data_IF_298422392820
#
_entry.id   IF_298422392820
#
_cell.length_a   1.000
_cell.length_b   1.000
_cell.length_c   1.000
_cell.angle_alpha   90.00
_cell.angle_beta   90.00
_cell.angle_gamma   90.00
#
_symmetry.space_group_name_H-M   'P 1'
#
loop_
_entity.id
_entity.type
_entity.pdbx_description
1 polymer ?
#
# COMPACT_ATOMS: atom_id res chain seq x y z
N UNK A 1 -12.84 -18.47 9.29
CA UNK A 1 -13.97 -17.43 9.32
C UNK A 1 -15.02 -18.49 10.59
N UNK A 2 -15.46 -17.82 11.17
CA UNK A 2 -16.43 -18.11 11.98
C UNK A 2 -18.18 -17.92 11.55
N UNK A 3 -18.62 -18.00 11.30
CA UNK A 3 -20.09 -17.92 10.39
C UNK A 3 -21.53 -18.22 11.75
N UNK A 4 -22.10 -17.21 12.27
CA UNK A 4 -23.47 -17.67 12.81
C UNK A 4 -23.94 -18.20 11.93
N UNK A 5 -25.09 -19.01 12.51
CA UNK A 5 -26.21 -19.88 12.30
C UNK A 5 -27.48 -18.84 11.39
N UNK A 6 -27.16 -17.70 11.67
CA UNK A 6 -27.87 -17.07 10.46
C UNK A 6 -27.50 -16.72 9.60
N UNK A 7 -26.08 -16.38 9.23
CA UNK A 7 -25.07 -15.69 8.32
C UNK A 7 -25.07 -16.84 7.61
N UNK A 8 -24.47 -18.79 8.20
CA UNK A 8 -24.59 -19.91 7.60
C UNK A 8 -26.19 -19.81 6.58
N UNK A 9 -27.14 -19.73 7.14
CA UNK A 9 -28.48 -19.88 6.25
C UNK A 9 -28.56 -18.53 5.16
N UNK A 10 -28.07 -17.87 5.66
CA UNK A 10 -28.08 -16.82 4.31
C UNK A 10 -26.70 -17.24 3.45
N UNK A 11 -25.79 -17.71 3.53
CA UNK A 11 -24.77 -18.18 2.71
C UNK A 11 -25.11 -19.46 1.80
N UNK A 12 -26.07 -20.63 2.44
CA UNK A 12 -26.48 -21.85 1.73
C UNK A 12 -27.56 -21.07 0.86
N UNK A 13 -28.32 -20.31 0.89
CA UNK A 13 -29.38 -19.86 0.79
C UNK A 13 -28.83 -19.10 -1.16
N UNK A 14 -27.81 -18.18 -0.75
CA UNK A 14 -27.04 -17.73 -1.37
C UNK A 14 -26.36 -18.12 -2.85
N UNK A 15 -25.55 -19.99 -1.82
CA UNK A 15 -25.16 -20.49 -3.25
C UNK A 15 -25.53 -21.26 -3.78
N UNK A 16 -27.23 -21.48 -3.13
CA UNK A 16 -27.99 -22.44 -3.94
C UNK A 16 -28.66 -21.35 -4.97
N UNK A 17 -28.83 -20.16 -4.88
CA UNK A 17 -29.58 -19.18 -5.89
C UNK A 17 -28.63 -18.82 -6.74
N UNK A 18 -27.16 -19.08 -6.95
CA UNK A 18 -25.90 -18.88 -7.60
C UNK A 18 -25.88 -20.37 -8.44
N UNK A 19 -26.07 -21.69 -8.23
CA UNK A 19 -25.91 -22.73 -8.47
C UNK A 19 -27.01 -23.47 -8.47
N UNK A 20 -28.46 -23.51 -9.19
CA UNK A 20 -29.30 -24.07 -9.00
C UNK A 20 -29.87 -25.44 -9.43
N UNK A 21 -28.62 -26.24 -10.23
CA UNK A 21 -28.34 -27.45 -9.95
C UNK A 21 -27.14 -28.28 -9.41
N UNK A 22 -27.16 -29.55 -9.04
CA UNK A 22 -25.75 -30.23 -8.58
C UNK A 22 -24.59 -30.27 -9.58
N UNK A 23 -25.17 -29.94 -10.89
CA UNK A 23 -24.04 -29.99 -11.61
C UNK A 23 -23.22 -28.79 -11.89
N UNK A 24 -23.93 -27.50 -11.76
CA UNK A 24 -23.20 -26.29 -11.86
C UNK A 24 -22.43 -26.24 -10.50
N UNK A 25 -22.60 -26.44 -9.35
CA UNK A 25 -22.30 -26.64 -8.08
C UNK A 25 -21.12 -27.35 -7.87
N UNK A 26 -21.05 -28.54 -8.92
CA UNK A 26 -20.08 -29.79 -9.04
C UNK A 26 -18.74 -29.46 -10.33
N UNK A 27 -19.61 -28.55 -10.74
CA UNK A 27 -18.28 -27.94 -12.05
C UNK A 27 -17.66 -26.72 -11.49
N UNK A 28 -18.24 -25.69 -10.56
CA UNK A 28 -17.65 -24.31 -9.54
C UNK A 28 -16.67 -24.76 -8.60
N UNK A 29 -17.15 -25.99 -8.17
CA UNK A 29 -16.07 -26.60 -7.05
C UNK A 29 -15.02 -27.54 -7.65
N UNK A 30 -14.97 -28.18 -9.03
CA UNK A 30 -14.05 -28.89 -9.71
C UNK A 30 -13.14 -27.33 -10.26
N UNK A 31 -13.64 -26.78 -10.67
CA UNK A 31 -12.55 -25.83 -11.53
C UNK A 31 -11.74 -24.78 -10.80
N UNK A 32 -12.88 -24.16 -9.67
CA UNK A 32 -12.03 -23.29 -9.30
C UNK A 32 -11.67 -23.62 -7.23
N UNK A 33 -11.80 -24.88 -7.02
CA UNK A 33 -11.39 -25.37 -6.03
C UNK A 33 -10.54 -26.54 -5.72
N UNK A 34 -10.51 -27.49 -7.30
CA UNK A 34 -10.03 -28.58 -7.93
C UNK A 34 -10.32 -29.90 -7.28
N UNK A 35 -11.60 -29.97 -6.37
CA UNK A 35 -12.62 -30.78 -5.62
C UNK A 35 -13.67 -31.66 -5.72
N UNK A 36 -13.80 -32.47 -5.83
CA UNK A 36 -15.28 -33.37 -6.39
C UNK A 36 -15.92 -33.56 -5.57
N UNK A 37 -17.41 -32.98 -5.80
CA UNK A 37 -18.23 -32.49 -5.14
C UNK A 37 -18.79 -33.25 -4.61
N UNK A 38 -18.80 -35.20 -5.41
CA UNK A 38 -19.59 -36.03 -4.44
C UNK A 38 -18.97 -36.67 -3.63
N UNK A 39 -17.43 -36.45 -3.53
CA UNK A 39 -16.55 -37.34 -2.69
C UNK A 39 -16.64 -36.12 -1.34
N UNK A 40 -16.78 -34.76 -1.20
CA UNK A 40 -16.76 -34.05 -0.41
C UNK A 40 -17.76 -34.01 0.36
N UNK A 41 -18.94 -34.12 -0.27
CA UNK A 41 -20.38 -33.68 0.12
C UNK A 41 -21.50 -34.43 -0.64
N UNK A 42 -22.49 -34.91 0.33
CA UNK A 42 -23.49 -35.57 0.12
C UNK A 42 -24.99 -34.75 0.82
N UNK A 43 -26.03 -34.69 0.08
CA UNK A 43 -27.12 -34.41 0.46
C UNK A 43 -29.06 -35.06 -0.50
N UNK A 44 -29.85 -35.01 0.29
CA UNK A 44 -30.72 -35.77 -0.57
C UNK A 44 -31.74 -34.38 -1.41
N UNK A 45 -31.16 -33.42 -1.34
CA UNK A 45 -31.44 -32.03 -2.63
C UNK A 45 -30.37 -31.00 -2.31
N UNK A 46 -30.71 -29.72 -3.03
CA UNK A 46 -29.48 -29.05 -2.86
C UNK A 46 -29.03 -28.38 -1.99
N UNK A 47 -29.81 -28.24 -0.95
CA UNK A 47 -29.65 -27.08 0.01
C UNK A 47 -28.76 -28.11 0.96
N UNK A 48 -30.07 -29.44 1.14
CA UNK A 48 -28.43 -30.20 1.87
C UNK A 48 -27.39 -30.42 1.39
N UNK A 49 -27.15 -30.92 0.33
CA UNK A 49 -25.71 -30.55 -0.50
C UNK A 49 -24.79 -29.66 -0.37
N UNK A 50 -25.39 -28.62 -0.28
CA UNK A 50 -24.50 -27.09 0.04
C UNK A 50 -24.34 -26.96 1.43
N UNK A 51 -25.35 -27.20 2.09
CA UNK A 51 -24.97 -26.78 3.70
C UNK A 51 -24.17 -27.84 4.12
N UNK A 52 -24.00 -29.26 3.78
CA UNK A 52 -23.43 -30.17 4.11
C UNK A 52 -21.66 -29.91 3.52
N UNK A 53 -21.73 -29.26 2.54
CA UNK A 53 -20.56 -29.47 1.89
C UNK A 53 -19.84 -27.47 2.65
N UNK A 54 -20.83 -26.74 3.26
CA UNK A 54 -20.10 -26.07 4.04
C UNK A 54 -19.67 -26.18 5.75
N UNK A 55 -20.42 -26.91 6.27
CA UNK A 55 -20.64 -27.67 7.50
C UNK A 55 -19.51 -28.60 7.79
N UNK A 56 -19.40 -29.99 6.80
CA UNK A 56 -18.91 -31.29 7.17
C UNK A 56 -17.59 -30.92 6.08
N UNK A 57 -17.60 -29.67 5.32
CA UNK A 57 -16.26 -29.76 4.35
C UNK A 57 -15.53 -28.63 4.41
N UNK A 58 -16.16 -27.65 4.06
CA UNK A 58 -15.51 -25.91 4.22
C UNK A 58 -15.56 -25.92 5.28
N UNK A 59 -16.09 -25.62 6.83
CA UNK A 59 -15.23 -24.73 7.98
C UNK A 59 -14.64 -26.27 8.89
N UNK A 60 -14.79 -27.01 8.73
CA UNK A 60 -13.81 -27.94 9.45
C UNK A 60 -12.15 -27.80 8.84
N UNK A 61 -12.10 -27.64 7.79
CA UNK A 61 -11.04 -26.94 7.02
C UNK A 61 -10.54 -25.74 6.75
N UNK A 62 -11.46 -24.92 6.89
CA UNK A 62 -10.81 -23.35 7.10
C UNK A 62 -10.70 -23.25 5.50
N UNK A 63 -11.78 -23.90 4.71
CA UNK A 63 -12.21 -23.86 3.28
C UNK A 63 -13.65 -22.74 3.03
N UNK A 64 -14.06 -21.97 3.96
CA UNK A 64 -15.11 -21.34 4.01
C UNK A 64 -14.76 -20.17 2.81
N UNK A 65 -13.71 -19.53 2.73
CA UNK A 65 -13.42 -18.04 2.66
C UNK A 65 -12.71 -18.64 0.84
N UNK A 66 -11.88 -19.56 0.72
CA UNK A 66 -11.76 -19.94 -0.66
C UNK A 66 -13.44 -20.47 -1.37
N UNK A 67 -14.22 -21.08 -0.68
CA UNK A 67 -15.40 -21.42 -1.23
C UNK A 67 -16.34 -20.13 -1.58
N UNK A 68 -16.68 -19.15 -0.86
CA UNK A 68 -17.34 -17.77 -0.73
C UNK A 68 -16.36 -17.08 -2.36
N UNK A 69 -15.34 -16.92 -2.26
CA UNK A 69 -14.10 -16.52 -3.41
C UNK A 69 -14.67 -17.17 -4.82
N UNK A 70 -14.74 -18.08 -4.94
CA UNK A 70 -14.87 -19.34 -6.16
C UNK A 70 -16.29 -18.96 -6.27
N UNK A 71 -16.94 -19.23 -5.61
CA UNK A 71 -18.75 -19.40 -6.13
C UNK A 71 -18.81 -18.16 -6.49
N UNK A 72 -18.49 -16.51 -6.09
CA UNK A 72 -18.53 -15.46 -6.19
C UNK A 72 -17.88 -15.43 -7.30
N UNK A 73 -16.45 -15.81 -7.77
CA UNK A 73 -16.48 -15.21 -9.04
C UNK A 73 -16.72 -16.25 -10.35
N UNK A 74 -17.35 -17.10 -10.21
CA UNK A 74 -18.15 -17.38 -11.06
C UNK A 74 -19.43 -17.03 -11.59
N UNK A 75 -19.86 -16.80 -10.38
CA UNK A 75 -21.37 -16.12 -10.67
C UNK A 75 -21.13 -14.88 -9.69
N UNK A 76 -21.12 -13.79 -10.47
CA UNK A 76 -20.57 -12.22 -9.56
C UNK A 76 -22.22 -11.23 -9.65
N UNK A 77 -22.99 -11.51 -11.01
CA UNK A 77 -24.49 -11.42 -10.66
C UNK A 77 -24.86 -11.89 -10.35
N UNK A 78 -25.11 -12.95 -9.10
CA UNK A 78 -26.38 -13.18 -8.30
C UNK A 78 -26.62 -12.39 -7.27
N UNK A 79 -27.79 -11.99 -7.04
CA UNK A 79 -28.09 -10.68 -6.20
C UNK A 79 -27.70 -11.38 -4.50
N UNK A 80 -28.11 -12.46 -4.88
CA UNK A 80 -28.03 -13.10 -3.06
C UNK A 80 -26.50 -13.09 -2.65
N UNK A 81 -26.00 -13.70 -3.37
CA UNK A 81 -24.41 -13.97 -3.30
C UNK A 81 -23.54 -12.85 -3.15
N UNK A 82 -24.14 -12.27 -4.45
CA UNK A 82 -23.45 -10.55 -4.44
C UNK A 82 -23.60 -10.00 -2.63
N UNK A 83 -24.64 -9.87 -2.43
CA UNK A 83 -25.46 -9.37 -1.07
C UNK A 83 -24.75 -10.40 0.32
N UNK A 84 -24.92 -11.34 0.18
CA UNK A 84 -23.78 -12.21 1.13
C UNK A 84 -22.03 -12.32 1.50
N UNK A 85 -21.44 -11.73 0.04
CA UNK A 85 -20.32 -11.57 -0.19
C UNK A 85 -19.71 -10.34 0.72
N UNK A 86 -20.74 -9.41 -0.11
CA UNK A 86 -20.61 -7.80 0.76
C UNK A 86 -21.28 -7.62 2.04
N UNK A 87 -21.78 -8.61 2.47
CA UNK A 87 -22.02 -8.22 3.87
C UNK A 87 -20.83 -9.00 5.12
N UNK A 88 -20.58 -10.36 4.32
CA UNK A 88 -19.67 -11.15 5.61
C UNK A 88 -18.20 -11.10 5.45
N UNK A 89 -17.67 -11.49 3.78
CA UNK A 89 -16.70 -11.48 3.51
C UNK A 89 -15.94 -10.07 3.59
N UNK A 90 -16.39 -9.20 3.03
CA UNK A 90 -16.49 -7.61 3.39
C UNK A 90 -16.23 -6.94 4.96
N UNK A 91 -17.33 -7.33 5.60
CA UNK A 91 -17.38 -6.97 6.77
C UNK A 91 -16.62 -7.77 8.21
N UNK A 92 -15.77 -8.92 7.66
CA UNK A 92 -15.23 -9.45 8.84
C UNK A 92 -13.67 -9.53 8.28
N UNK A 93 -13.83 -9.58 6.89
CA UNK A 93 -12.40 -8.82 7.03
C UNK A 93 -11.76 -7.59 7.27
N UNK A 94 -12.54 -7.02 7.17
CA UNK A 94 -13.02 -5.38 8.18
C UNK A 94 -12.82 -5.13 9.60
N UNK A 95 -13.37 -6.23 10.07
CA UNK A 95 -13.22 -5.81 11.96
C UNK A 95 -11.79 -6.17 12.38
N UNK A 96 -10.76 -6.60 11.13
CA UNK A 96 -9.52 -6.69 11.67
C UNK A 96 -8.66 -5.37 11.23
N UNK A 97 -9.19 -4.37 10.21
CA UNK A 97 -8.79 -2.90 10.13
C UNK A 97 -10.18 -2.12 10.44
N UNK A 98 -10.66 -2.26 10.87
CA UNK A 98 -12.06 -1.68 11.12
C UNK A 98 -11.43 -0.49 12.73
N UNK A 99 -10.40 -0.71 13.04
CA UNK A 99 -9.88 0.18 13.97
C UNK A 99 -9.50 1.79 13.85
N UNK A 100 -9.31 2.12 12.50
CA UNK A 100 -9.36 3.27 12.26
C UNK A 100 -9.67 3.53 11.02
N UNK A 101 -11.05 4.67 11.23
CA UNK A 101 -11.36 5.25 10.49
C UNK A 101 -10.31 5.87 8.97
N UNK A 102 -10.06 5.36 7.90
CA UNK A 102 -9.55 6.10 6.95
C UNK A 102 -10.47 7.09 6.42
N UNK A 103 -10.01 8.24 6.65
CA UNK A 103 -10.28 9.95 5.74
C UNK A 103 -9.29 9.88 4.33
N UNK A 104 -9.59 10.12 3.19
CA UNK A 104 -8.99 10.73 2.17
C UNK A 104 -8.03 11.62 2.44
N UNK A 105 -6.98 11.56 1.98
CA UNK A 105 -5.82 12.16 2.02
C UNK A 105 -4.88 12.33 0.99
N UNK A 106 -4.37 13.53 0.98
CA UNK A 106 -3.67 14.42 -0.37
C UNK A 106 -4.30 14.73 -1.64
N UNK A 107 -4.32 15.38 -2.98
CA UNK A 107 -4.33 15.99 -3.80
C UNK A 107 -5.96 15.02 -4.56
N UNK A 108 -6.84 15.46 -5.43
CA UNK A 108 -7.05 13.87 -6.05
C UNK A 108 -6.47 14.22 -7.32
N UNK A 109 -6.70 12.70 -7.69
CA UNK A 109 -6.37 12.00 -8.71
C UNK A 109 -6.77 11.23 -9.20
N UNK A 110 -6.54 11.91 -10.88
CA UNK A 110 -7.58 11.46 -12.13
C UNK A 110 -6.79 10.43 -12.50
N UNK A 111 -7.59 8.81 -11.83
CA UNK A 111 -7.63 7.97 -11.85
C UNK A 111 -7.40 7.37 -13.63
N UNK A 112 -6.40 6.61 -14.44
CA UNK A 112 -6.65 6.22 -15.58
C UNK A 112 -6.39 4.49 -15.61
N UNK A 113 -5.64 3.96 -14.54
CA UNK A 113 -5.72 2.61 -15.01
C UNK A 113 -7.11 1.61 -15.12
N UNK A 114 -6.90 0.51 -15.12
CA UNK A 114 -8.37 -0.38 -15.08
C UNK A 114 -8.68 -0.52 -13.88
N UNK A 115 -9.95 -0.65 -13.98
CA UNK A 115 -11.23 0.11 -12.88
C UNK A 115 -11.77 -1.37 -12.58
N UNK A 116 -11.56 -2.39 -13.09
CA UNK A 116 -12.20 -3.75 -12.79
C UNK A 116 -11.51 -3.89 -11.61
N UNK A 117 -12.44 -4.39 -10.87
CA UNK A 117 -12.80 -4.94 -9.13
C UNK A 117 -12.18 -6.62 -9.04
N UNK A 118 -12.22 -7.00 -10.07
CA UNK A 118 -11.51 -9.01 -9.88
C UNK A 118 -9.99 -8.61 -10.27
N UNK A 119 -9.70 -7.43 -11.18
CA UNK A 119 -8.39 -7.48 -10.92
C UNK A 119 -7.42 -6.59 -10.04
N UNK A 120 -7.85 -5.73 -9.73
CA UNK A 120 -7.30 -4.93 -8.00
C UNK A 120 -7.39 -5.93 -7.10
N UNK A 121 -8.27 -6.56 -6.96
CA UNK A 121 -8.36 -7.80 -6.34
C UNK A 121 -7.20 -9.16 -6.32
N UNK A 122 -6.44 -9.07 -7.21
CA UNK A 122 -5.76 -10.56 -7.31
C UNK A 122 -4.37 -9.60 -6.94
N UNK A 123 -3.74 -8.41 -7.43
CA UNK A 123 -2.69 -8.17 -6.58
C UNK A 123 -2.99 -7.81 -5.08
N UNK A 124 -3.52 -8.73 -4.69
CA UNK A 124 -4.06 -8.92 -3.22
C UNK A 124 -4.04 -9.96 -2.76
N UNK A 125 -3.80 -10.91 -3.64
CA UNK A 125 -4.44 -12.55 -3.38
C UNK A 125 -2.46 -12.60 -2.61
N UNK A 126 -2.49 -13.71 -1.92
CA UNK A 126 -2.02 -13.99 -0.52
C UNK A 126 -0.80 -15.45 -1.30
N UNK A 127 0.55 -15.33 -1.57
CA UNK A 127 1.48 -16.12 -0.87
C UNK A 127 2.84 -15.43 -1.64
N UNK A 128 3.96 -15.32 -0.22
CA UNK A 128 5.07 -14.95 -0.86
C UNK A 128 5.70 -16.29 -0.49
N UNK A 129 6.40 -17.11 -1.38
CA UNK A 129 6.95 -18.29 -1.95
C UNK A 129 8.22 -18.40 -0.39
N UNK A 130 8.74 -17.31 -1.08
CA UNK A 130 9.87 -16.97 0.09
C UNK A 130 10.53 -15.56 -0.08
N UNK A 131 10.94 -15.05 0.56
CA UNK A 131 11.81 -13.47 0.59
C UNK A 131 13.22 -14.10 1.24
N UNK A 132 14.12 -13.47 0.05
CA UNK A 132 15.52 -13.82 0.37
C UNK A 132 16.11 -13.40 1.65
N UNK A 133 16.98 -13.55 2.71
CA UNK A 133 17.43 -12.63 3.20
C UNK A 133 18.24 -11.71 3.26
N UNK A 134 18.79 -11.36 2.11
CA UNK A 134 19.31 -10.13 1.46
C UNK A 134 18.17 -9.17 0.83
N UNK A 135 16.73 -9.63 0.52
CA UNK A 135 15.70 -8.95 0.70
C UNK A 135 15.20 -7.96 2.03
N UNK A 136 15.82 -8.65 2.63
CA UNK A 136 15.14 -8.10 3.89
C UNK A 136 16.46 -6.78 4.61
N UNK A 137 18.20 -7.49 4.26
CA UNK A 137 18.94 -6.48 4.35
C UNK A 137 18.93 -5.66 3.79
N UNK A 138 19.26 -5.48 2.46
CA UNK A 138 18.73 -4.52 2.00
C UNK A 138 17.53 -3.21 1.83
N UNK A 139 16.39 -3.61 2.50
CA UNK A 139 15.45 -2.84 3.01
C UNK A 139 16.09 -2.35 4.22
N UNK A 140 16.94 -2.47 5.32
CA UNK A 140 17.27 -2.30 6.42
C UNK A 140 18.60 -1.48 5.68
N UNK A 141 19.31 -1.57 4.74
CA UNK A 141 20.32 -0.55 4.27
C UNK A 141 19.18 0.59 3.88
N UNK A 142 18.42 0.46 3.23
CA UNK A 142 17.58 1.41 2.27
C UNK A 142 16.41 2.60 4.18
N UNK A 143 16.06 1.41 4.55
CA UNK A 143 15.53 2.41 6.11
C UNK A 143 16.63 3.11 6.28
N UNK A 144 17.70 3.27 6.13
CA UNK A 144 19.06 4.78 7.08
C UNK A 144 18.94 5.58 6.10
N UNK A 145 18.30 5.86 4.54
CA UNK A 145 18.14 6.71 4.08
C UNK A 145 16.93 7.58 4.30
N UNK A 146 15.84 6.89 4.90
CA UNK A 146 14.37 7.38 5.21
C UNK A 146 14.13 8.09 6.45
N UNK A 147 13.78 9.43 6.64
CA UNK A 147 13.21 10.00 7.71
C UNK A 147 12.06 10.42 7.82
N UNK A 148 11.42 10.49 9.63
CA UNK A 148 10.25 11.25 9.61
C UNK A 148 10.31 12.91 10.03
N UNK A 149 9.47 13.69 8.76
CA UNK A 149 9.76 15.43 8.81
C UNK A 149 8.64 16.10 9.61
N UNK A 150 8.70 15.83 10.61
CA UNK A 150 7.95 17.08 11.69
C UNK A 150 8.22 18.22 11.98
N UNK A 151 6.90 19.20 11.81
CA UNK A 151 6.82 20.40 11.95
C UNK A 151 5.90 20.74 12.99
N UNK A 152 6.49 20.95 14.26
CA UNK A 152 6.22 21.19 15.40
C UNK A 152 4.75 22.03 15.14
N UNK A 153 4.89 23.56 14.71
CA UNK A 153 3.74 24.59 14.66
C UNK A 153 2.69 24.16 13.98
N UNK A 154 2.68 23.50 12.90
CA UNK A 154 1.77 22.75 12.01
C UNK A 154 0.95 21.44 12.61
N UNK A 155 2.02 20.95 13.94
CA UNK A 155 1.87 19.76 13.94
C UNK A 155 1.24 18.50 12.72
N UNK A 156 2.57 19.20 11.67
CA UNK A 156 2.57 18.24 10.70
C UNK A 156 3.51 16.78 10.43
N UNK A 157 3.20 16.22 9.66
CA UNK A 157 3.98 15.01 9.68
C UNK A 157 3.93 14.21 8.69
N UNK A 158 5.47 14.00 8.18
CA UNK A 158 5.68 13.42 6.69
C UNK A 158 6.76 12.17 6.42
N UNK A 159 7.16 11.78 5.59
CA UNK A 159 8.54 11.13 5.07
C UNK A 159 9.01 11.66 4.40
N UNK A 160 10.59 12.08 4.46
CA UNK A 160 11.37 12.35 3.40
C UNK A 160 12.70 11.10 2.99
N UNK A 161 13.36 11.48 2.07
CA UNK A 161 14.17 10.42 1.49
C UNK A 161 15.45 11.04 1.20
N UNK A 162 16.89 10.55 1.66
CA UNK A 162 18.03 11.10 1.61
C UNK A 162 18.80 10.70 0.45
N UNK A 163 19.19 11.78 -0.66
CA UNK A 163 19.30 11.31 -1.97
C UNK A 163 20.84 11.36 -2.40
N UNK A 164 21.37 12.29 -1.62
CA UNK A 164 22.98 12.54 -1.40
C UNK A 164 23.51 12.67 -0.17
N UNK A 165 24.58 12.87 -0.02
CA UNK A 165 24.75 12.89 1.31
C UNK A 165 24.55 14.13 2.44
N UNK A 166 23.62 15.03 1.92
CA UNK A 166 23.16 16.56 2.31
C UNK A 166 21.72 16.70 1.74
N UNK A 167 21.19 16.02 0.88
CA UNK A 167 19.66 16.66 0.05
C UNK A 167 19.03 15.52 0.26
N UNK A 168 17.51 15.78 0.77
CA UNK A 168 16.09 15.12 1.45
C UNK A 168 15.53 15.97 -0.07
N UNK A 169 14.76 14.23 -0.27
CA UNK A 169 13.23 14.88 -1.12
C UNK A 169 12.57 14.40 -0.01
N UNK A 170 11.13 15.20 -0.33
CA UNK A 170 10.07 15.11 0.19
C UNK A 170 8.43 15.69 -0.68
N UNK A 171 7.49 15.37 -0.26
CA UNK A 171 6.37 15.82 -1.73
C UNK A 171 6.57 17.84 -0.72
N UNK A 172 5.82 18.50 -1.86
CA UNK A 172 5.70 19.65 -1.78
C UNK A 172 4.38 20.34 -0.42
N UNK A 173 3.19 19.32 -0.30
CA UNK A 173 1.96 19.51 0.37
C UNK A 173 2.46 19.35 1.20
N UNK A 174 3.39 18.43 2.17
CA UNK A 174 4.38 18.09 3.06
C UNK A 174 4.60 19.90 4.14
N UNK A 175 4.89 20.51 3.23
CA UNK A 175 5.31 21.85 3.68
C UNK A 175 4.37 22.71 3.59
N UNK A 176 3.47 22.40 2.45
CA UNK A 176 2.88 23.27 2.30
C UNK A 176 1.57 22.60 1.54
N UNK A 177 0.23 22.60 2.69
CA UNK A 177 -0.31 21.58 2.67
C UNK A 177 -1.81 22.68 2.48
N UNK A 178 -1.91 24.05 2.99
CA UNK A 178 -3.20 24.48 3.38
C UNK A 178 -2.31 26.32 2.33
N UNK A 179 -2.99 26.70 1.99
CA UNK A 179 -2.99 28.18 1.20
C UNK A 179 -2.09 29.25 2.06
N UNK A 180 -2.24 29.09 3.43
CA UNK A 180 -1.69 30.16 4.31
C UNK A 180 -0.90 29.43 4.72
N UNK A 181 -0.06 27.50 4.73
CA UNK A 181 1.54 27.60 5.33
C UNK A 181 2.05 28.39 4.53
N UNK A 182 3.25 28.72 5.03
CA UNK A 182 4.50 29.64 4.62
C UNK A 182 5.32 28.37 4.33
N UNK A 183 5.64 27.88 3.37
CA UNK A 183 6.92 27.10 2.65
C UNK A 183 8.47 26.84 3.62
N UNK A 184 8.56 28.38 3.22
CA UNK A 184 10.37 28.86 3.98
C UNK A 184 9.83 28.49 5.15
N UNK A 185 9.01 28.91 6.05
CA UNK A 185 9.20 28.69 7.73
C UNK A 185 8.51 27.48 8.14
N UNK A 186 8.20 26.57 7.29
CA UNK A 186 7.66 25.23 7.53
C UNK A 186 9.10 24.19 7.08
N UNK A 187 9.91 24.81 6.16
CA UNK A 187 10.94 24.07 6.48
C UNK A 187 11.93 24.03 7.34
N UNK A 188 12.37 26.04 8.11
CA UNK A 188 13.12 26.53 8.40
C UNK A 188 12.75 25.83 10.21
N UNK A 189 11.49 24.97 10.60
CA UNK A 189 11.30 24.82 11.32
C UNK A 189 10.83 23.04 11.64
N UNK A 190 11.51 22.82 10.42
CA UNK A 190 11.19 21.07 9.97
C UNK A 190 12.07 20.45 10.77
N UNK A 191 11.81 19.47 10.84
CA UNK A 191 13.01 18.36 12.20
C UNK A 191 12.95 17.25 11.21
N UNK A 192 13.68 16.73 10.57
CA UNK A 192 14.09 15.54 10.13
C UNK A 192 15.09 14.60 10.95
N UNK A 193 14.05 13.11 11.58
CA UNK A 193 14.36 12.63 12.58
C UNK A 193 14.65 10.96 11.43
N UNK A 194 15.99 10.44 11.64
CA UNK A 194 16.22 9.06 11.07
C UNK A 194 16.57 8.06 11.86
N UNK A 195 16.00 6.85 11.68
CA UNK A 195 15.90 5.92 12.72
C UNK A 195 14.97 5.83 13.53
N UNK A 196 13.79 6.36 13.46
CA UNK A 196 12.57 5.87 13.75
C UNK A 196 12.19 4.41 14.05
N UNK A 197 12.57 3.59 14.50
CA UNK A 197 12.15 2.21 14.75
C UNK A 197 11.98 1.26 15.54
N UNK A 198 10.83 0.73 15.67
CA UNK A 198 10.29 -0.13 17.16
C UNK A 198 11.57 -1.27 17.25
N UNK A 199 12.55 -1.00 18.77
CA UNK A 199 13.57 -1.76 19.37
C UNK A 199 12.50 -2.91 20.03
N UNK A 200 13.82 -4.02 20.30
CA UNK A 200 12.73 -5.22 20.88
C UNK A 200 11.87 -5.27 21.98
N UNK A 201 11.84 -3.99 22.47
CA UNK A 201 10.59 -3.84 23.95
C UNK A 201 9.36 -3.03 23.77
N UNK A 202 9.00 -3.41 22.01
CA UNK A 202 8.14 -2.44 21.15
C UNK A 202 8.18 -1.07 21.79
N UNK A 203 9.22 -0.16 22.43
CA UNK A 203 9.38 0.76 21.78
C UNK A 203 10.15 1.90 21.01
N UNK A 204 9.46 2.96 20.48
CA UNK A 204 10.49 3.45 19.60
C UNK A 204 11.75 4.06 20.03
N UNK A 205 12.88 3.74 19.20
CA UNK A 205 13.89 4.23 19.10
C UNK A 205 14.83 5.66 19.52
N UNK A 206 15.10 6.39 19.65
CA UNK A 206 15.21 7.81 19.74
C UNK A 206 15.44 8.46 18.34
N UNK A 207 16.30 7.49 17.97
CA UNK A 207 16.65 8.49 16.60
C UNK A 207 17.88 9.44 15.75
N UNK A 208 17.89 9.87 15.41
CA UNK A 208 19.09 10.98 14.95
C UNK A 208 18.36 11.93 14.13
N UNK A 209 18.41 13.56 14.84
CA UNK A 209 17.54 14.74 14.54
C UNK A 209 18.61 15.97 13.95
N UNK A 210 17.98 15.95 12.60
CA UNK A 210 18.43 16.80 11.97
C UNK A 210 17.79 18.21 11.83
N UNK A 211 18.27 19.05 11.21
CA UNK A 211 17.26 20.49 10.47
C UNK A 211 18.03 20.80 9.24
N UNK A 212 17.15 21.59 8.83
CA UNK A 212 17.74 22.03 7.30
C UNK A 212 18.23 23.25 7.34
N UNK A 213 19.56 23.38 6.47
CA UNK A 213 19.96 24.52 6.40
C UNK A 213 19.44 25.70 6.63
N UNK A 214 20.34 26.58 7.18
CA UNK A 214 19.74 27.91 7.74
C UNK A 214 19.51 29.37 6.80
N UNK A 215 20.18 28.98 6.02
CA UNK A 215 20.42 30.12 4.87
C UNK A 215 19.70 29.61 3.32
N UNK A 216 19.33 28.55 3.23
CA UNK A 216 19.04 28.24 1.95
C UNK A 216 18.79 26.26 2.30
N UNK A 217 17.58 26.30 2.98
CA UNK A 217 16.60 25.15 3.37
C UNK A 217 16.24 24.25 2.05
N UNK A 218 15.40 25.16 1.28
CA UNK A 218 15.25 24.83 -0.31
C UNK A 218 15.48 25.00 -1.43
N UNK A 219 16.05 23.62 -1.90
CA UNK A 219 16.77 24.35 -3.13
C UNK A 219 15.98 24.07 -4.97
N UNK A 220 14.83 23.47 -4.76
CA UNK A 220 13.90 23.86 -5.66
C UNK A 220 12.53 23.03 -5.57
N UNK A 221 12.12 23.24 -5.40
CA UNK A 221 10.03 22.21 -5.81
C UNK A 221 9.21 22.70 -7.05
N UNK A 222 8.42 21.59 -6.94
CA UNK A 222 7.47 21.73 -8.10
C UNK A 222 5.74 21.37 -7.23
N UNK A 223 4.91 22.11 -7.32
CA UNK A 223 3.86 22.22 -7.02
C UNK A 223 3.36 21.23 -7.12
N UNK A 224 1.85 21.23 -6.05
CA UNK A 224 1.36 19.85 -5.75
C UNK A 224 0.32 19.21 -7.25
N UNK A 225 0.26 20.34 -8.14
CA UNK A 225 -0.36 19.94 -9.62
C UNK A 225 0.58 19.84 -10.46
N UNK A 226 1.82 19.55 -10.18
CA UNK A 226 2.52 18.94 -11.06
C UNK A 226 3.64 18.28 -10.63
N UNK A 227 4.57 17.70 -10.21
CA UNK A 227 5.36 16.79 -9.73
C UNK A 227 5.26 16.47 -8.50
N UNK A 228 4.60 17.95 -7.49
CA UNK A 228 4.72 17.60 -6.09
C UNK A 228 5.84 17.53 -5.48
N UNK A 229 7.10 18.16 -5.44
CA UNK A 229 8.45 17.63 -4.52
C UNK A 229 8.72 18.53 -4.28
N UNK A 230 9.29 18.20 -2.77
CA UNK A 230 10.63 19.60 -3.20
C UNK A 230 11.72 19.00 -2.32
N UNK A 231 13.27 19.57 -3.36
CA UNK A 231 14.49 18.93 -2.61
C UNK A 231 14.94 20.27 -1.16
N UNK A 232 15.35 19.93 -0.80
CA UNK A 232 15.68 20.33 0.58
C UNK A 232 17.09 20.42 0.92
N UNK A 233 17.81 21.45 1.50
CA UNK A 233 19.49 21.28 1.95
C UNK A 233 19.02 20.78 3.37
N UNK A 234 19.83 19.70 3.31
CA UNK A 234 20.56 19.42 5.27
C UNK A 234 21.33 20.13 5.94
N UNK A 235 21.40 20.21 6.91
CA UNK A 235 22.67 21.23 7.66
C UNK A 235 23.56 20.40 7.59
N UNK A 236 24.87 21.10 7.53
CA UNK A 236 26.39 20.37 7.24
C UNK A 236 26.46 18.49 8.31
N UNK A 237 26.10 18.85 9.11
CA UNK A 237 26.38 17.97 10.57
C UNK A 237 25.56 16.37 9.98
N UNK A 238 24.41 16.49 8.73
CA UNK A 238 24.54 15.12 8.79
C UNK A 238 25.37 14.42 8.26
N UNK A 239 26.29 15.00 7.21
CA UNK A 239 27.62 14.10 6.52
C UNK A 239 28.69 13.33 7.66
N UNK A 240 28.85 13.66 8.85
CA UNK A 240 28.99 13.11 9.81
C UNK A 240 28.72 11.72 10.31
N UNK A 241 27.48 11.67 9.70
CA UNK A 241 26.82 10.47 10.29
C UNK A 241 27.10 9.53 9.27
N UNK A 242 27.52 8.36 9.95
CA UNK A 242 28.16 7.06 9.32
C UNK A 242 27.32 6.30 8.83
N UNK A 243 26.05 5.64 10.28
CA UNK A 243 24.97 5.12 9.76
C UNK A 243 24.02 5.29 8.93
N UNK A 244 23.88 6.55 8.16
CA UNK A 244 22.45 7.62 7.61
C UNK A 244 23.17 7.47 6.04
N UNK A 245 23.29 6.46 4.78
CA UNK A 245 23.22 6.61 3.95
C UNK A 245 22.25 6.99 2.90
N UNK A 246 22.29 7.84 1.47
CA UNK A 246 21.57 8.07 0.50
C UNK A 246 21.13 6.98 0.42
N UNK A 247 19.97 6.89 -0.80
CA UNK A 247 18.91 6.15 -1.30
C UNK A 247 19.69 5.52 -2.02
N UNK A 248 19.61 4.40 -3.26
CA UNK A 248 20.06 3.99 -4.52
C UNK A 248 19.25 4.30 -4.97
N UNK A 249 19.13 4.85 -6.37
CA UNK A 249 18.52 5.41 -7.33
C UNK A 249 19.31 5.26 -8.78
N UNK A 250 18.83 5.40 -9.53
CA UNK A 250 19.28 5.63 -11.13
C UNK A 250 18.39 6.20 -11.69
N UNK A 251 19.02 7.36 -12.60
CA UNK A 251 18.00 8.12 -13.50
C UNK A 251 17.37 7.52 -14.62
N UNK A 252 17.87 6.88 -15.29
CA UNK A 252 17.40 5.91 -15.97
C UNK A 252 16.46 4.91 -15.37
N UNK A 253 16.32 4.37 -14.59
CA UNK A 253 15.55 3.43 -13.85
C UNK A 253 13.94 3.75 -13.80
N UNK A 254 13.12 3.15 -14.53
CA UNK A 254 11.62 3.31 -14.55
C UNK A 254 10.83 1.78 -13.96
N UNK A 255 10.21 2.17 -13.12
CA UNK A 255 8.83 1.05 -12.53
C UNK A 255 8.31 0.58 -14.19
N UNK A 256 8.24 -1.00 -13.51
CA UNK A 256 7.95 -2.05 -14.60
C UNK A 256 6.30 -2.24 -14.45
N UNK A 257 5.21 -2.03 -15.06
CA UNK A 257 3.83 -2.69 -14.57
C UNK A 257 4.08 -4.20 -14.16
N UNK A 258 2.93 -4.56 -13.52
CA UNK A 258 2.94 -6.02 -12.85
C UNK A 258 4.58 -6.52 -11.86
N UNK A 259 4.90 -5.59 -11.94
CA UNK A 259 6.40 -5.51 -10.83
C UNK A 259 6.10 -5.47 -9.11
N UNK A 260 7.31 -5.71 -8.57
CA UNK A 260 7.06 -5.49 -6.91
C UNK A 260 7.58 -4.07 -6.89
N UNK A 261 6.86 -3.38 -6.00
CA UNK A 261 7.33 -2.23 -5.62
C UNK A 261 7.00 -2.33 -3.88
N UNK A 262 8.35 -1.62 -3.09
CA UNK A 262 8.35 -1.70 -1.80
C UNK A 262 8.26 0.08 -1.16
N UNK A 263 7.52 -0.08 -0.01
CA UNK A 263 7.45 1.84 0.46
C UNK A 263 8.01 1.82 1.87
N UNK A 264 8.73 2.32 2.05
CA UNK A 264 9.32 2.52 3.44
C UNK A 264 8.73 3.58 3.86
N UNK A 265 8.01 4.21 5.37
CA UNK A 265 6.96 5.02 5.23
C UNK A 265 7.05 5.06 6.85
N UNK A 266 6.18 6.42 7.38
CA UNK A 266 5.63 6.66 8.76
C UNK A 266 4.81 7.34 8.52
N UNK A 267 3.71 6.11 9.16
CA UNK A 267 2.51 6.14 9.05
C UNK A 267 1.95 6.78 9.94
N UNK A 268 1.14 7.78 10.13
CA UNK A 268 0.37 8.41 11.17
C UNK A 268 1.79 8.74 12.03
N UNK A 269 2.93 9.34 11.55
CA UNK A 269 4.31 9.65 12.38
C UNK A 269 4.41 8.15 13.66
N UNK A 270 3.73 7.19 13.16
CA UNK A 270 4.68 6.10 14.27
C UNK A 270 5.96 6.04 13.52
N UNK A 271 6.70 4.89 14.24
CA UNK A 271 7.95 4.47 14.01
C UNK A 271 7.55 3.86 12.44
N UNK A 272 8.91 3.41 11.74
CA UNK A 272 9.13 3.27 10.47
C UNK A 272 8.31 2.11 9.93
N UNK A 273 7.49 2.07 8.98
CA UNK A 273 6.89 0.61 8.56
C UNK A 273 7.72 0.49 6.96
N UNK A 274 7.00 -1.34 6.73
CA UNK A 274 7.45 -1.54 5.39
C UNK A 274 6.24 -2.13 4.92
N UNK A 275 6.16 -1.21 3.59
CA UNK A 275 4.69 -2.23 2.82
C UNK A 275 5.24 -2.78 1.60
N UNK A 276 4.66 -4.07 0.95
CA UNK A 276 5.47 -4.57 0.38
C UNK A 276 4.48 -4.97 -0.54
N UNK A 277 4.81 -4.94 -2.05
CA UNK A 277 3.35 -5.45 -3.00
C UNK A 277 4.29 -5.96 -4.19
N UNK A 278 4.12 -7.72 -4.36
CA UNK A 278 5.04 -8.31 -5.59
C UNK A 278 4.51 -7.95 -6.85
N UNK A 279 3.47 -7.65 -6.82
CA UNK A 279 2.87 -6.98 -8.56
C UNK A 279 2.20 -5.94 -8.24
N UNK A 280 2.82 -4.99 -7.77
CA UNK A 280 1.60 -3.78 -6.86
C UNK A 280 1.84 -2.99 -8.28
N UNK A 281 2.47 -2.81 -8.67
CA UNK A 281 2.64 -1.44 -10.14
C UNK A 281 1.70 -1.65 -11.35
N UNK A 282 0.49 -0.76 -11.12
CA UNK A 282 -0.50 -1.22 -11.83
C UNK A 282 -0.49 -0.23 -13.35
N UNK A 283 0.11 0.64 -13.33
CA UNK A 283 0.16 1.64 -14.51
C UNK A 283 1.75 2.41 -14.10
N UNK A 284 2.01 2.73 -15.25
CA UNK A 284 3.46 3.68 -15.51
C UNK A 284 3.10 4.67 -16.49
N UNK A 285 2.77 6.18 -15.98
CA UNK A 285 2.71 7.21 -17.07
C UNK A 285 3.54 8.47 -17.00
N UNK A 286 4.71 7.74 -17.96
CA UNK A 286 6.29 9.02 -18.38
C UNK A 286 5.74 10.44 -18.21
N UNK A 287 4.64 10.21 -19.49
CA UNK A 287 4.83 11.30 -19.77
C UNK A 287 3.82 12.84 -18.92
N UNK A 288 3.27 11.80 -17.98
CA UNK A 288 2.69 13.04 -16.84
C UNK A 288 3.37 12.87 -15.71
N UNK A 289 4.58 12.30 -15.31
CA UNK A 289 5.05 11.52 -14.46
C UNK A 289 4.70 10.88 -13.35
N UNK A 290 3.95 10.05 -13.75
CA UNK A 290 2.79 9.24 -12.42
C UNK A 290 3.08 7.90 -12.60
N UNK A 291 3.41 6.63 -11.49
CA UNK A 291 2.89 5.24 -11.57
C UNK A 291 1.88 5.57 -10.13
N UNK A 292 0.95 4.51 -10.66
CA UNK A 292 0.15 4.05 -10.02
C UNK A 292 0.64 2.34 -9.25
N UNK A 293 0.29 2.36 -8.12
CA UNK A 293 0.67 0.90 -7.83
C UNK A 293 -0.62 0.47 -6.29
N UNK A 294 -0.23 -0.80 -5.78
CA UNK A 294 -1.57 -1.61 -4.59
C UNK A 294 -0.45 -1.53 -3.59
N UNK A 295 -0.33 -1.09 -2.37
CA UNK A 295 0.77 -0.86 -1.05
C UNK A 295 -0.84 -0.59 0.25
N UNK A 296 -0.04 -1.17 0.65
CA UNK A 296 -0.86 -0.66 2.44
C UNK A 296 -0.04 0.89 2.59
N UNK A 297 -0.67 2.15 3.04
CA UNK A 297 -0.34 3.41 3.22
C UNK A 297 -1.22 4.15 3.85
N UNK A 298 -0.72 4.94 4.74
CA UNK A 298 -1.47 6.04 5.41
C UNK A 298 -0.98 7.45 5.67
N UNK A 299 -2.01 8.57 6.38
CA UNK A 299 -1.52 9.90 6.39
C UNK A 299 -0.07 9.69 7.06
N UNK A 300 0.82 10.41 6.76
CA UNK A 300 2.18 10.94 7.29
C UNK A 300 2.93 10.46 6.32
N UNK A 301 2.73 8.79 5.41
CA UNK A 301 3.23 8.19 4.18
C UNK A 301 3.51 8.97 3.28
N UNK A 302 3.04 10.53 3.00
CA UNK A 302 3.59 11.51 1.81
C UNK A 302 5.07 12.18 1.61
N UNK A 303 5.92 11.37 0.76
CA UNK A 303 6.73 11.96 0.60
C UNK A 303 7.72 10.30 1.16
N UNK A 304 7.41 9.25 1.22
CA UNK A 304 8.08 8.09 1.52
C UNK A 304 8.89 7.58 -0.02
N UNK A 305 9.97 6.73 0.02
CA UNK A 305 10.68 6.45 -0.99
C UNK A 305 9.87 4.92 -2.01
N UNK A 306 9.42 5.18 -2.69
CA UNK A 306 9.30 3.81 -3.67
C UNK A 306 9.87 3.18 -4.46
N UNK A 307 10.64 2.05 -3.47
CA UNK A 307 11.44 1.04 -4.08
C UNK A 307 11.22 -0.28 -5.11
N UNK A 308 12.08 -0.70 -6.52
CA UNK A 308 11.41 -1.78 -7.40
C UNK A 308 12.04 -2.95 -6.15
N UNK A 309 12.29 -3.99 -7.02
CA UNK A 309 12.64 -5.02 -6.54
C UNK A 309 14.19 -5.14 -6.41
N UNK A 310 14.95 -4.58 -6.86
CA UNK A 310 16.23 -4.67 -6.37
C UNK A 310 16.51 -3.33 -5.34
N UNK A 311 15.70 -2.31 -5.07
CA UNK A 311 15.78 -1.16 -4.42
C UNK A 311 16.33 -0.05 -4.65
N UNK A 312 16.15 -0.40 -5.80
CA UNK A 312 16.16 1.53 -6.28
C UNK A 312 14.86 2.21 -6.09
N UNK A 313 15.47 3.88 -5.87
CA UNK A 313 14.49 4.59 -5.87
C UNK A 313 13.44 4.58 -7.09
N UNK A 314 12.46 4.38 -7.46
CA UNK A 314 11.86 4.71 -9.22
C UNK A 314 10.96 5.79 -8.67
N UNK A 315 10.31 6.36 -7.50
CA UNK A 315 8.90 7.05 -6.89
C UNK A 315 9.20 7.69 -5.87
N UNK A 316 8.53 8.61 -5.86
CA UNK A 316 7.48 9.12 -4.58
C UNK A 316 6.55 9.21 -4.13
N UNK A 317 5.81 8.76 -2.83
CA UNK A 317 4.72 8.36 -2.86
C UNK A 317 4.07 9.61 -2.95
N UNK A 318 3.14 10.25 -3.20
CA UNK A 318 2.37 11.53 -3.03
C UNK A 318 0.85 11.24 -2.48
N UNK A 319 0.26 9.98 -3.02
CA UNK A 319 -1.09 10.44 -2.97
C UNK A 319 -1.77 9.28 -2.66
N UNK A 320 -3.06 9.09 -2.20
CA UNK A 320 -3.89 8.33 -1.81
C UNK A 320 -5.34 8.28 -2.15
N UNK A 321 -5.91 7.09 -3.08
CA UNK A 321 -7.18 7.13 -3.13
C UNK A 321 -8.33 6.01 -2.77
N UNK A 322 -8.85 5.82 -2.17
CA UNK A 322 -10.22 5.22 -2.34
C UNK A 322 -10.97 4.52 -3.18
N UNK A 323 -10.93 3.52 -3.46
CA UNK A 323 -11.62 2.93 -4.25
C UNK A 323 -13.04 2.27 -4.23
N UNK A 324 -14.24 2.24 -4.77
CA UNK A 324 -15.11 1.01 -4.14
C UNK A 324 -14.75 -0.16 -3.86
N UNK A 325 -13.43 -0.39 -4.01
CA UNK A 325 -12.63 -1.40 -3.19
C UNK A 325 -11.07 -1.60 -3.24
N UNK A 326 -10.68 -1.40 -1.85
CA UNK A 326 -9.21 -1.17 -1.53
C UNK A 326 -8.82 0.31 -1.67
N UNK A 327 -7.75 0.62 -1.44
CA UNK A 327 -7.59 2.22 -2.28
C UNK A 327 -5.50 1.58 -2.92
N UNK A 328 -5.60 2.70 -4.02
CA UNK A 328 -4.62 2.51 -4.59
C UNK A 328 -3.83 4.01 -4.18
N UNK A 329 -2.63 3.88 -4.91
CA UNK A 329 -1.67 4.84 -4.72
C UNK A 329 -1.31 5.49 -5.93
N UNK A 330 -0.66 6.49 -5.43
CA UNK A 330 0.15 7.15 -6.77
C UNK A 330 1.38 7.97 -6.23
N UNK A 331 2.38 7.62 -7.26
CA UNK A 331 3.79 7.96 -6.68
C UNK A 331 3.89 9.11 -8.32
N UNK A 332 4.91 9.89 -7.96
CA UNK A 332 5.79 11.22 -8.64
C UNK A 332 6.98 9.92 -9.01
N UNK A 333 7.40 9.67 -10.06
CA UNK A 333 8.21 9.59 -11.28
C UNK A 333 9.78 9.92 -10.81
N UNK A 334 10.59 9.21 -9.53
CA UNK A 334 12.07 9.99 -9.73
C UNK A 334 12.96 9.90 -10.84
N UNK A 335 12.52 9.60 -11.75
CA UNK A 335 13.14 9.81 -13.64
C UNK A 335 12.91 11.30 -13.87
N UNK A 336 11.27 11.70 -13.78
CA UNK A 336 10.87 13.23 -13.81
C UNK A 336 11.62 14.32 -12.75
N UNK A 337 11.54 14.15 -11.77
CA UNK A 337 11.52 15.21 -10.73
C UNK A 337 13.33 14.91 -11.04
N UNK A 338 14.50 13.84 -11.30
CA UNK A 338 15.69 14.20 -11.21
C UNK A 338 16.25 15.09 -12.76
N UNK A 339 15.07 15.33 -13.67
CA UNK A 339 15.11 16.06 -14.87
C UNK A 339 15.30 17.21 -14.15
N UNK A 340 14.57 17.83 -13.47
CA UNK A 340 14.72 19.00 -12.68
C UNK A 340 15.42 19.59 -11.66
N UNK A 341 15.72 18.62 -10.52
CA UNK A 341 16.84 18.43 -9.53
C UNK A 341 18.25 18.25 -10.08
N UNK A 342 18.69 17.71 -11.29
CA UNK A 342 20.23 17.21 -11.29
C UNK A 342 21.25 18.31 -11.22
N UNK A 343 20.85 19.27 -11.48
CA UNK A 343 21.84 20.56 -11.13
C UNK A 343 22.50 20.57 -10.19
N UNK A 344 21.21 20.60 -8.80
CA UNK A 344 21.59 20.19 -7.59
C UNK A 344 22.43 19.31 -6.73
N UNK A 345 22.39 18.12 -7.55
CA UNK A 345 23.21 17.17 -7.24
C UNK A 345 24.13 16.73 -7.55
N UNK A 346 25.26 17.97 -7.96
CA UNK A 346 26.05 17.48 -8.66
C UNK A 346 27.40 17.99 -7.20
#
# INVERSE_FOLDING_TARGET
>A
MNLSGAELKKLVNAIVSAYPSKEDLAMMVQFELGENLDAISCGNNLTQLVFNLMTKWAIPRGKISPLIIAAYGTNPDNPELKEFYQSVVIKKRFLVDSAVKNSDFGPDINWRGESDEIQLQSWLKPETDYWDVGFLKRAIEQSTSVCRIEIPFGNIMGTGVLITPNKILTNYHVLKYRDEDNLENNALNAILKFGCLTSDNGLETQGKCFQLDRQNPILCFSQTEELDYVLLQVEAKITQATDIQPARWDSQKLPIEKMGISVLQHPKGDSMKLSISQDGITGVYQNSGLVQYVNKTAVGSSGSPCFDENWYLVALHHAQKAKNFGSIREGILFANIYQEIKDFLN
#
